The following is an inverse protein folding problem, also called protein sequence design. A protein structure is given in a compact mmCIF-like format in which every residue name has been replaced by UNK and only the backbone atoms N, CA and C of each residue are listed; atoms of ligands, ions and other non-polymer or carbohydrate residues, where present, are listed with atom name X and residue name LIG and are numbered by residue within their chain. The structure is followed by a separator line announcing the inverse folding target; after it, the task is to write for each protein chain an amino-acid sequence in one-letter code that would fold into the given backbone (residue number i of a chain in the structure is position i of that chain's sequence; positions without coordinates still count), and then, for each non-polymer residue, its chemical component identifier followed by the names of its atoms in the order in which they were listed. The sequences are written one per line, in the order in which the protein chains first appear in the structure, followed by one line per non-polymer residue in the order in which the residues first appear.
data_IF_828781066072
#
_entry.id   IF_828781066072
#
_cell.length_a   1.000
_cell.length_b   1.000
_cell.length_c   1.000
_cell.angle_alpha   90.00
_cell.angle_beta   90.00
_cell.angle_gamma   90.00
#
_symmetry.space_group_name_H-M   'P 1'
#
loop_
_entity.id
_entity.type
_entity.pdbx_description
1 polymer ?
#
# COMPACT_ATOMS: atom_id res chain seq x y z
N UNK A 1 14.46 -3.02 -21.32
CA UNK A 1 14.86 -4.33 -21.57
C UNK A 1 14.16 -5.32 -20.92
N UNK A 2 13.85 -6.84 -21.50
CA UNK A 2 13.49 -8.06 -21.13
C UNK A 2 13.49 -8.41 -19.88
N UNK A 3 12.45 -8.87 -19.47
CA UNK A 3 12.37 -9.02 -17.53
C UNK A 3 12.95 -10.78 -17.52
N UNK A 4 14.21 -9.86 -16.83
CA UNK A 4 15.06 -11.15 -16.59
C UNK A 4 14.95 -12.35 -15.34
N UNK A 5 13.91 -13.39 -16.13
CA UNK A 5 13.30 -13.94 -14.95
C UNK A 5 14.07 -15.03 -14.49
N UNK A 6 14.06 -15.89 -13.75
CA UNK A 6 15.19 -16.70 -13.23
C UNK A 6 15.14 -18.63 -14.00
N UNK A 7 15.58 -18.09 -15.26
CA UNK A 7 15.27 -19.46 -16.33
C UNK A 7 16.31 -20.88 -15.41
N UNK A 8 16.02 -21.93 -15.90
CA UNK A 8 16.87 -22.74 -15.23
C UNK A 8 17.99 -23.48 -15.53
N UNK A 9 18.41 -22.69 -16.45
CA UNK A 9 19.52 -22.92 -17.41
C UNK A 9 20.82 -22.30 -17.01
N UNK A 10 20.51 -21.16 -16.11
CA UNK A 10 21.61 -19.88 -15.45
C UNK A 10 21.83 -21.20 -13.82
N UNK A 11 23.32 -20.97 -13.49
CA UNK A 11 24.40 -21.32 -12.65
C UNK A 11 23.07 -21.39 -11.32
N UNK A 12 23.46 -21.75 -9.86
CA UNK A 12 22.68 -21.46 -9.10
C UNK A 12 23.14 -20.36 -8.60
N UNK A 13 24.98 -20.25 -8.36
CA UNK A 13 25.08 -19.12 -8.15
C UNK A 13 24.92 -17.93 -8.80
N UNK A 14 24.57 -17.78 -10.24
CA UNK A 14 24.06 -16.51 -11.11
C UNK A 14 22.10 -16.54 -10.18
N UNK A 15 22.13 -17.54 -10.24
CA UNK A 15 20.50 -17.33 -9.60
C UNK A 15 20.38 -16.72 -8.31
N UNK A 16 21.61 -16.83 -7.60
CA UNK A 16 21.41 -16.49 -6.04
C UNK A 16 22.11 -14.98 -5.99
N UNK A 17 22.73 -14.68 -6.99
CA UNK A 17 23.60 -13.23 -7.34
C UNK A 17 22.56 -12.09 -8.23
N UNK A 18 21.95 -12.65 -8.61
CA UNK A 18 20.67 -12.03 -9.51
C UNK A 18 19.73 -11.98 -9.12
N UNK A 19 19.12 -12.61 -8.28
CA UNK A 19 18.02 -12.83 -7.46
C UNK A 19 18.16 -12.00 -6.49
N UNK A 20 19.52 -11.48 -6.22
CA UNK A 20 19.60 -9.34 -5.96
C UNK A 20 19.30 -9.02 -6.91
N UNK A 21 17.50 -9.41 -7.27
CA UNK A 21 16.41 -8.39 -7.62
C UNK A 21 16.47 -7.48 -6.38
N UNK A 22 16.71 -5.90 -6.52
CA UNK A 22 17.09 -4.44 -6.07
C UNK A 22 15.65 -4.65 -4.67
N UNK A 23 15.10 -5.68 -4.52
CA UNK A 23 14.62 -5.80 -2.84
C UNK A 23 15.14 -5.32 -1.44
N UNK A 24 16.15 -4.33 -2.12
CA UNK A 24 16.96 -3.21 -0.85
C UNK A 24 15.57 -2.70 0.00
N UNK A 25 15.33 -2.56 1.02
CA UNK A 25 14.44 -2.30 1.04
C UNK A 25 14.25 -0.80 1.12
N UNK A 26 13.15 -0.78 0.07
CA UNK A 26 12.94 0.30 -0.23
C UNK A 26 12.23 0.90 0.83
N UNK A 27 12.14 2.92 0.90
CA UNK A 27 11.52 3.18 1.97
C UNK A 27 9.78 3.08 1.54
N UNK A 28 9.36 2.91 0.13
CA UNK A 28 7.90 2.60 -0.54
C UNK A 28 7.51 1.53 0.12
N UNK A 29 8.78 0.50 -0.09
CA UNK A 29 7.92 -0.83 0.61
C UNK A 29 7.79 -0.90 1.71
N UNK A 30 8.51 -0.15 2.61
CA UNK A 30 8.14 -0.09 4.11
C UNK A 30 7.12 0.65 4.10
N UNK A 31 6.40 1.72 3.57
CA UNK A 31 5.40 2.85 3.67
C UNK A 31 4.14 1.97 3.35
N UNK A 32 4.15 1.13 2.46
CA UNK A 32 3.42 0.34 1.84
C UNK A 32 2.72 -0.80 2.70
N UNK A 33 3.97 -1.32 3.57
CA UNK A 33 3.69 -2.40 4.60
C UNK A 33 3.03 -1.99 5.68
N UNK A 34 3.53 -0.98 6.15
CA UNK A 34 2.80 -0.16 7.37
C UNK A 34 1.43 0.71 7.04
N UNK A 35 1.28 1.04 5.78
CA UNK A 35 0.15 1.20 5.34
C UNK A 35 -1.22 0.05 5.32
N UNK A 36 -0.48 -1.10 4.76
CA UNK A 36 -1.21 -2.14 4.81
C UNK A 36 -1.66 -2.80 6.53
N UNK A 37 -1.12 -2.83 7.01
CA UNK A 37 -1.11 -3.10 8.91
C UNK A 37 -2.05 -2.29 9.49
N UNK A 38 -1.99 -0.50 9.50
CA UNK A 38 -2.15 0.90 9.92
C UNK A 38 -3.53 0.55 9.65
N UNK A 39 -3.82 0.45 8.34
CA UNK A 39 -4.80 1.67 7.61
C UNK A 39 -6.42 1.37 8.24
N UNK A 40 -6.69 -0.24 8.78
CA UNK A 40 -7.53 -0.39 8.81
C UNK A 40 -8.09 0.31 10.60
N UNK A 41 -7.35 0.09 11.89
CA UNK A 41 -7.10 0.56 12.78
C UNK A 41 -7.50 1.83 12.40
N UNK A 42 -7.08 2.49 11.58
CA UNK A 42 -6.69 4.07 11.68
C UNK A 42 -7.82 4.84 11.09
N UNK A 43 -8.06 3.87 9.96
CA UNK A 43 -9.76 4.41 9.51
C UNK A 43 -11.12 3.90 10.52
N UNK A 44 -10.79 3.07 11.25
CA UNK A 44 -12.52 2.87 12.43
C UNK A 44 -11.50 3.78 13.42
N UNK A 45 -10.79 4.10 14.10
CA UNK A 45 -10.11 5.20 14.66
C UNK A 45 -10.54 6.79 14.36
N UNK A 46 -9.99 6.51 13.30
CA UNK A 46 -11.36 7.89 12.61
C UNK A 46 -12.35 8.08 12.05
N UNK A 47 -12.66 7.06 11.80
CA UNK A 47 -14.44 6.69 11.86
C UNK A 47 -15.13 7.14 13.31
N UNK A 48 -15.18 6.30 14.62
CA UNK A 48 -15.59 6.93 15.70
C UNK A 48 -14.91 8.74 15.73
N UNK A 49 -13.58 8.54 16.11
CA UNK A 49 -13.37 10.09 16.20
C UNK A 49 -14.05 11.37 15.28
N UNK A 50 -14.30 10.87 14.45
CA UNK A 50 -15.51 12.16 13.73
C UNK A 50 -17.14 11.78 14.06
N UNK A 51 -17.33 10.86 14.67
CA UNK A 51 -18.67 10.95 15.47
C UNK A 51 -18.15 11.08 16.69
N UNK A 52 -17.43 10.91 17.47
CA UNK A 52 -16.94 11.84 18.73
C UNK A 52 -16.67 12.93 19.04
N UNK A 53 -16.67 13.52 18.07
CA UNK A 53 -16.41 14.98 17.59
C UNK A 53 -17.74 16.05 16.49
N UNK A 54 -19.24 14.95 16.54
CA UNK A 54 -20.12 15.35 16.35
C UNK A 54 -19.96 15.58 14.61
N UNK A 55 -19.12 15.66 14.16
CA UNK A 55 -19.37 15.73 12.20
C UNK A 55 -20.82 15.00 11.86
N UNK A 56 -20.89 13.58 11.93
CA UNK A 56 -22.03 12.93 11.74
C UNK A 56 -22.37 11.98 12.86
N UNK A 57 -23.81 11.63 12.64
CA UNK A 57 -24.49 10.49 13.77
C UNK A 57 -23.70 9.57 13.56
N UNK A 58 -24.22 8.25 14.51
CA UNK A 58 -23.76 6.84 14.74
C UNK A 58 -24.07 6.05 13.42
N UNK A 59 -24.92 6.51 12.55
CA UNK A 59 -25.36 5.71 11.64
C UNK A 59 -24.78 6.11 10.17
N UNK A 60 -24.29 7.06 10.38
CA UNK A 60 -22.73 7.23 9.17
C UNK A 60 -21.66 6.46 9.62
N UNK A 61 -21.11 6.28 10.69
CA UNK A 61 -19.81 5.70 11.14
C UNK A 61 -19.34 4.61 9.92
N UNK A 62 -19.70 3.38 8.94
CA UNK A 62 -19.68 2.60 8.54
C UNK A 62 -19.87 3.30 7.26
N UNK A 63 -20.66 4.02 6.62
CA UNK A 63 -20.25 4.74 4.93
C UNK A 63 -18.99 5.66 5.32
N UNK A 64 -18.28 6.23 6.47
CA UNK A 64 -17.91 6.73 6.47
C UNK A 64 -16.44 6.42 6.26
N UNK A 65 -16.56 5.61 6.92
CA UNK A 65 -15.39 3.99 6.98
C UNK A 65 -14.71 3.87 5.84
N UNK A 66 -15.95 3.13 4.85
CA UNK A 66 -15.62 2.92 3.82
C UNK A 66 -15.28 4.16 2.79
N UNK A 67 -15.79 5.76 2.78
CA UNK A 67 -15.00 6.54 2.34
C UNK A 67 -14.00 6.76 2.54
N UNK A 68 -13.10 6.49 4.11
CA UNK A 68 -12.09 6.23 4.10
C UNK A 68 -10.81 5.66 3.13
N UNK A 69 -11.51 4.42 3.09
CA UNK A 69 -10.71 3.09 2.09
C UNK A 69 -10.92 3.67 1.08
N UNK A 70 -12.09 4.02 0.25
CA UNK A 70 -11.80 4.49 -1.04
C UNK A 70 -11.09 5.41 -1.34
N UNK A 71 -11.11 6.20 -0.73
CA UNK A 71 -10.37 7.68 -1.00
C UNK A 71 -8.57 7.35 -0.81
N UNK A 72 -8.38 6.56 0.62
CA UNK A 72 -7.21 6.22 0.69
C UNK A 72 -6.39 5.46 -0.52
N UNK A 73 -7.52 4.38 -1.38
CA UNK A 73 -7.05 3.69 -2.77
C UNK A 73 -6.83 4.84 -3.32
N UNK A 74 -7.90 5.43 -3.47
CA UNK A 74 -7.52 6.69 -5.05
C UNK A 74 -6.30 7.67 -4.71
N UNK A 75 -6.33 7.97 -3.50
CA UNK A 75 -4.94 8.24 -3.18
C UNK A 75 -3.65 7.96 -3.50
N UNK A 76 -3.33 6.73 -3.18
CA UNK A 76 -2.14 5.54 -3.03
C UNK A 76 -2.04 5.15 -5.03
N UNK A 77 -3.28 5.15 -5.65
CA UNK A 77 -3.19 4.74 -6.96
C UNK A 77 -2.87 6.12 -7.54
N UNK A 78 -3.31 7.18 -7.32
CA UNK A 78 -2.98 8.46 -8.26
C UNK A 78 -1.42 8.40 -8.02
N UNK A 79 -1.10 8.36 -6.69
CA UNK A 79 0.46 8.68 -6.45
C UNK A 79 1.51 7.63 -7.13
N UNK A 80 1.17 6.28 -7.01
CA UNK A 80 1.78 5.98 -8.09
C UNK A 80 1.71 6.34 -9.46
N UNK A 81 0.39 6.46 -9.74
CA UNK A 81 0.47 6.69 -11.72
C UNK A 81 1.27 7.97 -11.69
N UNK A 82 0.99 8.91 -10.82
CA UNK A 82 2.05 10.06 -10.77
C UNK A 82 3.95 9.72 -11.01
N UNK A 83 4.14 8.84 -10.12
CA UNK A 83 5.19 8.59 -9.82
C UNK A 83 6.10 7.90 -10.79
N UNK A 84 5.28 6.86 -11.24
CA UNK A 84 6.09 5.34 -12.29
C UNK A 84 5.30 5.84 -13.60
N UNK A 85 4.10 7.01 -13.82
CA UNK A 85 3.55 7.04 -15.29
C UNK A 85 4.70 7.82 -16.02
N UNK A 86 6.22 7.65 -16.19
CA UNK A 86 6.85 7.97 -16.92
C UNK A 86 7.19 7.32 -17.90
#
# INVERSE_FOLDING_TARGET
MPKDTPQRDKTVRERGTYASHGDDPTLAGYLSSLFLVLSVPTFIAAAYGGHWLGLYGYSAIVPVFAGLILASLAVAFSLMHWLTGR
#
